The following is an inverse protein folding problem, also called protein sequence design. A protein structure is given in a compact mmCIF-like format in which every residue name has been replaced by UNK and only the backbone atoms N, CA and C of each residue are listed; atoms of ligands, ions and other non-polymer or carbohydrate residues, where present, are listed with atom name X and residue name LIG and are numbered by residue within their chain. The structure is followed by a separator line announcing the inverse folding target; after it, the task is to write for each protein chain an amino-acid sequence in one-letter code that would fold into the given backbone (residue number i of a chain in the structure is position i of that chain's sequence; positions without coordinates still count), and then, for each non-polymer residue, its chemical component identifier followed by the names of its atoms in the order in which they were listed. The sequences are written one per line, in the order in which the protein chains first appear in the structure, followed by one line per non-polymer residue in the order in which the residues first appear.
data_IF_316947939599
#
_entry.id   IF_316947939599
#
_cell.length_a   1.000
_cell.length_b   1.000
_cell.length_c   1.000
_cell.angle_alpha   90.00
_cell.angle_beta   90.00
_cell.angle_gamma   90.00
#
_symmetry.space_group_name_H-M   'P 1'
#
loop_
_entity.id
_entity.type
_entity.pdbx_description
1 polymer ?
#
# COMPACT_ATOMS: atom_id res chain seq x y z
N UNK A 1 4.28 -51.71 8.68
CA UNK A 1 2.78 -51.32 8.11
C UNK A 1 2.91 -51.88 6.48
N UNK A 2 3.22 -51.05 5.59
CA UNK A 2 3.11 -50.94 3.80
C UNK A 2 3.63 -52.50 4.20
N UNK A 3 5.26 -53.42 4.15
CA UNK A 3 5.94 -53.91 3.36
C UNK A 3 4.90 -55.74 4.29
N UNK A 4 4.31 -54.94 5.68
CA UNK A 4 3.59 -56.54 6.15
C UNK A 4 1.88 -56.64 5.82
N UNK A 5 1.47 -55.25 4.79
CA UNK A 5 0.56 -55.80 3.76
C UNK A 5 1.21 -55.92 2.31
N UNK A 6 1.71 -56.69 2.09
CA UNK A 6 2.49 -57.13 0.64
C UNK A 6 2.58 -56.13 0.11
N UNK A 7 3.18 -54.67 0.13
CA UNK A 7 3.29 -53.38 -0.86
C UNK A 7 4.71 -52.69 -0.24
N UNK A 8 4.65 -52.61 -2.08
CA UNK A 8 6.23 -51.88 -1.75
C UNK A 8 6.18 -50.06 -1.11
N UNK A 9 7.37 -49.81 -0.12
CA UNK A 9 6.85 -48.78 0.00
C UNK A 9 7.42 -47.57 -1.12
N UNK A 10 6.80 -46.54 -0.89
CA UNK A 10 6.69 -45.25 -1.52
C UNK A 10 8.07 -44.26 -1.38
N UNK A 11 8.46 -43.75 -2.41
CA UNK A 11 9.90 -42.75 -1.82
C UNK A 11 9.15 -41.59 -0.63
N UNK A 12 9.97 -41.45 0.33
CA UNK A 12 9.91 -40.81 1.44
C UNK A 12 10.75 -39.26 1.37
N UNK A 13 10.18 -37.95 1.25
CA UNK A 13 10.87 -36.47 1.24
C UNK A 13 9.93 -36.12 2.24
N UNK A 14 11.27 -35.82 3.34
CA UNK A 14 10.84 -35.13 4.85
C UNK A 14 11.92 -33.70 4.46
N UNK A 15 10.48 -32.66 4.34
CA UNK A 15 11.08 -31.30 4.34
C UNK A 15 11.29 -30.95 5.76
N UNK A 16 11.87 -30.08 5.94
CA UNK A 16 12.61 -29.27 6.82
C UNK A 16 11.42 -28.68 7.90
N UNK A 17 11.27 -27.50 9.07
CA UNK A 17 10.68 -26.94 9.30
C UNK A 17 10.26 -25.94 9.02
N UNK A 18 9.68 -24.56 9.15
CA UNK A 18 9.14 -23.38 8.83
C UNK A 18 9.49 -23.19 10.39
N UNK A 19 10.21 -21.88 10.96
CA UNK A 19 10.58 -21.31 11.88
C UNK A 19 10.40 -20.25 12.02
N UNK A 20 9.74 -19.54 13.02
CA UNK A 20 9.25 -18.04 13.45
C UNK A 20 10.90 -17.30 13.39
N UNK A 21 10.54 -15.99 13.39
CA UNK A 21 11.80 -15.43 13.41
C UNK A 21 12.61 -15.59 14.70
N UNK A 22 12.16 -15.64 15.67
CA UNK A 22 13.15 -15.83 17.25
C UNK A 22 13.38 -17.35 16.96
N UNK A 23 13.25 -18.26 16.26
CA UNK A 23 14.07 -19.93 15.99
C UNK A 23 13.20 -20.76 16.53
N UNK A 24 11.71 -20.04 17.12
CA UNK A 24 10.71 -21.06 17.40
C UNK A 24 9.89 -21.62 16.21
N UNK A 25 9.94 -23.17 16.49
CA UNK A 25 8.88 -23.81 15.65
C UNK A 25 7.60 -23.18 15.07
N UNK A 26 7.26 -22.53 13.87
CA UNK A 26 5.82 -21.95 13.72
C UNK A 26 4.59 -23.34 13.71
N UNK A 27 4.05 -22.62 14.17
CA UNK A 27 2.51 -23.28 15.13
C UNK A 27 1.47 -23.37 14.35
N UNK A 28 0.40 -23.60 14.59
CA UNK A 28 -1.05 -23.10 13.98
C UNK A 28 -1.60 -21.91 14.65
N UNK A 29 -1.26 -21.43 16.10
CA UNK A 29 -1.12 -20.15 17.09
C UNK A 29 -0.35 -18.62 16.20
N UNK A 30 0.47 -18.93 15.25
CA UNK A 30 1.22 -18.10 14.34
C UNK A 30 0.24 -18.08 13.53
N UNK A 31 0.56 -15.92 12.96
CA UNK A 31 -0.19 -15.57 11.66
C UNK A 31 0.42 -16.24 10.72
N UNK A 32 1.71 -16.55 10.48
CA UNK A 32 1.82 -16.92 8.78
C UNK A 32 1.62 -18.36 8.99
N UNK A 33 0.95 -19.30 9.43
CA UNK A 33 0.82 -20.41 9.63
C UNK A 33 -0.37 -20.34 8.73
N UNK A 34 -1.57 -19.51 8.76
CA UNK A 34 -3.03 -20.16 8.69
C UNK A 34 -3.12 -19.00 6.71
N UNK A 35 -3.88 -19.44 5.94
CA UNK A 35 -3.63 -19.24 4.70
C UNK A 35 -4.85 -18.01 5.23
N UNK A 36 -5.94 -18.08 5.95
CA UNK A 36 -6.94 -16.78 6.06
C UNK A 36 -6.27 -15.31 6.79
N UNK A 37 -4.93 -15.13 7.48
CA UNK A 37 -4.25 -14.36 7.01
C UNK A 37 -3.71 -13.68 6.13
N UNK A 38 -3.26 -14.32 5.07
CA UNK A 38 -2.80 -14.01 3.87
C UNK A 38 -3.62 -13.46 3.04
N UNK A 39 -5.23 -13.85 3.14
CA UNK A 39 -6.23 -13.54 2.41
C UNK A 39 -6.82 -12.24 2.86
N UNK A 40 -7.07 -11.95 4.50
CA UNK A 40 -7.59 -10.71 5.41
C UNK A 40 -6.59 -9.81 5.16
N UNK A 41 -5.07 -10.29 5.19
CA UNK A 41 -4.14 -8.88 4.75
C UNK A 41 -4.12 -8.55 3.28
N UNK A 42 -4.64 -9.24 2.48
CA UNK A 42 -4.97 -8.63 0.96
C UNK A 42 -3.72 -8.85 0.19
N UNK A 43 -3.12 -10.02 0.89
CA UNK A 43 -1.81 -10.69 -0.23
C UNK A 43 -2.22 -11.44 -1.73
N UNK A 44 -1.36 -11.28 -2.37
CA UNK A 44 -1.85 -11.71 -3.48
C UNK A 44 -1.22 -12.95 -3.56
N UNK A 45 -2.08 -14.32 -4.18
CA UNK A 45 -2.36 -15.42 -4.24
C UNK A 45 -0.66 -15.99 -5.09
N UNK A 46 -0.48 -15.35 -5.68
CA UNK A 46 0.80 -15.56 -6.88
C UNK A 46 2.60 -15.14 -5.81
N UNK A 47 2.28 -14.35 -4.92
CA UNK A 47 3.13 -13.88 -4.33
C UNK A 47 3.32 -15.31 -2.98
N UNK A 48 2.27 -15.28 -2.16
CA UNK A 48 2.32 -16.16 -1.29
C UNK A 48 2.92 -17.25 -1.81
N UNK A 49 2.53 -17.98 -2.93
CA UNK A 49 2.63 -19.45 -3.64
C UNK A 49 3.89 -18.88 -3.36
N UNK A 50 4.86 -18.11 -4.09
CA UNK A 50 5.83 -17.79 -4.67
C UNK A 50 7.10 -17.92 -3.31
N UNK A 51 6.51 -17.23 -2.47
CA UNK A 51 7.34 -16.88 -1.07
C UNK A 51 7.43 -18.20 -0.68
N UNK A 52 6.32 -19.08 -0.22
CA UNK A 52 6.48 -20.19 0.69
C UNK A 52 7.55 -21.64 -0.57
N UNK A 53 6.85 -21.41 -1.56
CA UNK A 53 8.56 -22.26 -2.38
C UNK A 53 9.59 -21.49 -2.02
N UNK A 54 10.24 -20.44 -2.07
CA UNK A 54 11.62 -20.11 -1.60
C UNK A 54 11.20 -20.44 0.16
N UNK A 55 10.99 -20.44 1.15
CA UNK A 55 10.79 -21.44 2.34
C UNK A 55 11.50 -22.83 2.17
N UNK A 56 12.40 -23.04 1.80
CA UNK A 56 13.78 -23.98 1.98
C UNK A 56 14.33 -24.40 0.23
N UNK A 57 13.57 -24.03 -0.46
CA UNK A 57 13.86 -23.77 -2.25
C UNK A 57 14.49 -23.00 -2.89
N UNK A 58 15.57 -22.89 -3.57
CA UNK A 58 16.11 -21.38 -4.61
C UNK A 58 16.15 -21.70 -5.92
N UNK A 59 15.81 -20.81 -6.03
CA UNK A 59 17.05 -21.26 -8.27
C UNK A 59 17.76 -20.79 -7.94
N UNK A 60 19.04 -20.94 -7.65
CA UNK A 60 19.97 -20.73 -7.52
C UNK A 60 21.12 -19.54 -7.84
N UNK A 61 20.07 -18.90 -8.61
CA UNK A 61 20.55 -17.13 -9.49
C UNK A 61 19.97 -16.42 -8.52
N UNK A 62 19.91 -16.47 -7.15
CA UNK A 62 19.67 -15.50 -6.23
C UNK A 62 18.14 -14.61 -6.89
N UNK A 63 17.26 -15.10 -7.74
CA UNK A 63 15.93 -14.75 -8.34
C UNK A 63 15.16 -15.16 -7.13
N UNK A 64 14.45 -13.60 -6.35
CA UNK A 64 13.40 -14.31 -5.24
C UNK A 64 12.16 -14.51 -6.40
N UNK A 65 11.36 -13.46 -6.97
CA UNK A 65 10.29 -13.34 -7.94
C UNK A 65 10.30 -14.14 -8.89
N UNK A 66 9.81 -14.79 -8.67
CA UNK A 66 9.61 -16.08 -9.94
C UNK A 66 8.18 -16.21 -10.11
N UNK A 67 7.20 -16.58 -11.66
CA UNK A 67 5.95 -17.06 -11.53
C UNK A 67 6.04 -18.62 -11.92
N UNK A 68 4.99 -18.65 -11.37
CA UNK A 68 4.56 -20.47 -11.22
C UNK A 68 4.71 -21.24 -11.88
N UNK A 69 4.67 -21.51 -13.40
CA UNK A 69 5.54 -22.05 -14.58
C UNK A 69 6.42 -22.19 -14.24
N UNK A 70 7.36 -21.20 -14.25
CA UNK A 70 9.02 -21.23 -13.46
C UNK A 70 9.61 -22.03 -12.40
N UNK A 71 8.87 -21.65 -11.01
CA UNK A 71 8.12 -22.39 -10.19
C UNK A 71 8.79 -24.14 -10.58
N UNK A 72 7.71 -24.48 -11.40
CA UNK A 72 7.36 -25.54 -12.06
C UNK A 72 8.26 -26.66 -12.97
N UNK A 73 8.52 -25.32 -13.41
CA UNK A 73 10.35 -26.07 -14.56
C UNK A 73 11.60 -26.08 -13.68
N UNK A 74 11.47 -25.28 -12.94
CA UNK A 74 12.79 -25.31 -12.03
C UNK A 74 13.19 -26.11 -11.11
N UNK A 75 11.82 -26.76 -10.42
CA UNK A 75 11.78 -27.36 -8.99
C UNK A 75 12.51 -28.92 -9.24
N UNK A 76 13.37 -29.21 -8.08
CA UNK A 76 13.89 -30.41 -8.03
C UNK A 76 13.80 -31.00 -6.47
N UNK A 77 13.55 -31.93 -6.14
CA UNK A 77 13.71 -31.75 -4.66
C UNK A 77 14.74 -32.06 -4.01
N UNK A 78 16.11 -32.02 -5.36
CA UNK A 78 17.59 -32.21 -4.57
C UNK A 78 18.09 -30.78 -4.45
N UNK A 79 17.52 -29.95 -5.18
CA UNK A 79 17.34 -28.41 -4.20
C UNK A 79 16.71 -27.85 -2.91
N UNK A 80 15.96 -28.85 -2.71
CA UNK A 80 15.07 -28.16 -1.23
C UNK A 80 16.34 -28.59 -0.11
N UNK A 81 16.37 -27.42 0.46
CA UNK A 81 17.90 -27.35 1.81
C UNK A 81 17.16 -28.16 3.02
N UNK A 82 18.13 -28.35 3.73
CA UNK A 82 18.07 -30.01 4.55
C UNK A 82 18.30 -28.74 5.94
N UNK A 83 18.12 -27.70 5.82
CA UNK A 83 17.72 -26.55 7.48
C UNK A 83 16.59 -25.90 7.09
N UNK A 84 16.26 -25.55 8.52
CA UNK A 84 14.81 -25.33 8.36
C UNK A 84 15.00 -23.80 8.11
N UNK A 85 13.59 -23.29 7.14
CA UNK A 85 13.50 -21.57 6.88
C UNK A 85 12.83 -20.68 7.62
N UNK A 86 13.41 -19.88 7.91
CA UNK A 86 13.04 -18.68 9.13
C UNK A 86 11.96 -18.22 8.24
N UNK A 87 10.51 -17.91 8.57
CA UNK A 87 9.24 -16.92 8.37
C UNK A 87 9.52 -15.53 8.38
N UNK A 88 9.79 -14.87 7.32
CA UNK A 88 9.91 -13.32 6.99
C UNK A 88 8.56 -12.81 6.67
N UNK A 89 7.94 -12.06 7.05
CA UNK A 89 6.85 -11.20 6.87
C UNK A 89 6.89 -9.89 5.98
N UNK A 90 8.23 -9.31 6.35
CA UNK A 90 8.91 -8.13 5.71
C UNK A 90 9.33 -8.59 4.22
N UNK A 91 10.14 -9.53 3.71
CA UNK A 91 10.25 -10.29 3.02
C UNK A 91 9.06 -10.58 1.81
N UNK A 92 8.28 -11.43 2.67
CA UNK A 92 6.91 -11.77 2.08
C UNK A 92 5.99 -9.89 1.54
N UNK A 93 5.92 -9.46 2.95
CA UNK A 93 5.62 -7.94 2.09
C UNK A 93 6.05 -7.03 1.13
N UNK A 94 7.33 -7.00 0.78
CA UNK A 94 7.75 -6.59 -0.48
C UNK A 94 7.69 -7.80 -1.40
N UNK A 95 7.69 -8.50 -1.48
CA UNK A 95 7.44 -9.79 -2.54
C UNK A 95 5.93 -9.02 -3.34
N UNK A 96 5.13 -9.58 -2.62
CA UNK A 96 3.75 -9.04 -2.51
C UNK A 96 3.39 -7.62 -2.85
N UNK A 97 4.44 -6.64 -3.21
CA UNK A 97 4.16 -5.02 -3.43
C UNK A 97 4.55 -5.17 -5.36
N UNK A 98 5.81 -6.17 -5.73
CA UNK A 98 6.55 -7.08 -6.33
C UNK A 98 5.04 -7.36 -7.46
N UNK A 99 4.63 -7.99 -7.12
CA UNK A 99 3.35 -8.68 -7.70
C UNK A 99 2.48 -7.75 -7.70
N UNK A 100 2.05 -6.68 -7.00
CA UNK A 100 1.26 -5.78 -6.76
C UNK A 100 1.65 -4.74 -8.22
N UNK A 101 2.42 -4.42 -8.26
CA UNK A 101 3.04 -3.37 -9.24
C UNK A 101 2.75 -3.65 -10.62
N UNK A 102 2.93 -5.44 -11.06
CA UNK A 102 2.91 -5.58 -12.25
C UNK A 102 1.13 -5.82 -12.48
N UNK A 103 0.28 -5.73 -11.85
CA UNK A 103 -1.12 -6.12 -12.06
C UNK A 103 -1.45 -5.45 -12.93
N UNK A 104 -2.41 -5.73 -13.72
CA UNK A 104 -3.22 -5.19 -15.10
C UNK A 104 -4.38 -3.82 -14.49
N UNK A 105 -4.11 -3.00 -15.34
CA UNK A 105 -4.96 -1.68 -14.31
C UNK A 105 -6.98 -3.04 -13.76
N UNK A 106 -7.11 -3.45 -14.83
CA UNK A 106 -8.72 -4.03 -14.07
C UNK A 106 -8.63 -4.76 -12.99
N UNK A 107 -7.59 -5.69 -12.91
CA UNK A 107 -7.42 -6.79 -12.14
C UNK A 107 -6.83 -5.86 -10.28
N UNK A 108 -6.26 -4.76 -10.40
CA UNK A 108 -5.26 -3.92 -9.91
C UNK A 108 -7.30 -3.25 -9.29
N UNK A 109 -8.18 -2.68 -10.30
CA UNK A 109 -9.15 -1.79 -9.64
C UNK A 109 -10.10 -2.67 -9.24
N UNK A 110 -10.17 -4.09 -9.47
CA UNK A 110 -11.39 -5.36 -9.13
C UNK A 110 -11.15 -5.44 -7.33
N UNK A 111 -9.74 -5.83 -7.25
CA UNK A 111 -8.99 -6.19 -5.90
C UNK A 111 -9.27 -5.07 -4.95
N UNK A 112 -8.85 -3.65 -5.67
CA UNK A 112 -9.23 -2.74 -4.76
C UNK A 112 -10.87 -1.88 -4.30
N UNK A 113 -11.42 -2.11 -5.38
CA UNK A 113 -12.61 -2.19 -5.09
C UNK A 113 -12.91 -2.70 -3.86
N UNK A 114 -13.18 -4.31 -4.21
CA UNK A 114 -13.51 -5.04 -3.17
C UNK A 114 -13.21 -4.90 -1.49
N UNK A 115 -11.51 -4.82 -1.73
CA UNK A 115 -11.11 -4.43 -0.75
C UNK A 115 -11.79 -3.29 0.51
N UNK A 116 -11.51 -1.88 -0.53
CA UNK A 116 -12.21 -1.12 0.09
C UNK A 116 -13.98 -1.21 0.70
N UNK A 117 -14.58 -1.89 -0.30
CA UNK A 117 -16.18 -1.90 0.15
C UNK A 117 -16.06 -3.17 1.61
N UNK A 118 -15.03 -4.49 1.59
CA UNK A 118 -14.84 -5.00 2.47
C UNK A 118 -14.50 -4.58 3.99
N UNK A 119 -13.43 -3.54 4.01
CA UNK A 119 -13.35 -2.10 4.94
C UNK A 119 -14.51 -1.46 5.24
N UNK A 120 -15.77 -1.37 4.77
CA UNK A 120 -16.93 -0.28 5.24
C UNK A 120 -16.44 0.91 4.08
N UNK A 121 -16.32 1.16 3.45
CA UNK A 121 -15.61 2.06 2.75
C UNK A 121 -17.48 2.47 1.34
N UNK A 122 -17.91 3.32 1.39
CA UNK A 122 -19.23 3.35 0.79
C UNK A 122 -18.97 3.81 -0.70
N UNK A 123 -18.56 3.53 -1.71
CA UNK A 123 -18.39 3.71 -2.84
C UNK A 123 -19.28 3.96 -3.79
N UNK A 124 -20.87 3.61 -3.25
CA UNK A 124 -21.92 3.90 -4.13
C UNK A 124 -22.41 5.36 -4.57
N UNK A 125 -21.70 6.41 -3.65
CA UNK A 125 -22.10 8.16 -3.50
C UNK A 125 -21.19 8.29 -4.39
N UNK A 126 -19.87 7.73 -5.26
CA UNK A 126 -19.28 8.18 -6.14
C UNK A 126 -19.74 7.15 -7.61
N UNK A 127 -18.89 8.34 -8.49
CA UNK A 127 -19.29 8.05 -10.08
C UNK A 127 -18.05 6.71 -10.27
N UNK A 128 -17.93 5.85 -11.12
CA UNK A 128 -17.36 4.94 -11.16
C UNK A 128 -15.86 5.43 -11.63
N UNK A 129 -16.14 6.67 -12.85
CA UNK A 129 -15.33 7.37 -13.21
C UNK A 129 -14.10 7.95 -12.20
N UNK A 130 -15.02 8.63 -10.96
CA UNK A 130 -13.98 8.83 -9.82
C UNK A 130 -13.33 8.14 -9.13
N UNK A 131 -13.89 6.87 -9.03
CA UNK A 131 -13.65 5.87 -7.73
C UNK A 131 -12.04 5.22 -9.11
N UNK A 132 -12.34 5.22 -10.22
CA UNK A 132 -11.08 4.66 -10.83
C UNK A 132 -9.65 5.39 -10.74
N UNK A 133 -10.21 7.23 -11.40
CA UNK A 133 -8.80 7.65 -10.97
C UNK A 133 -8.47 8.24 -9.58
N UNK A 134 -9.27 7.62 -8.45
CA UNK A 134 -8.50 7.88 -7.20
C UNK A 134 -7.57 6.32 -7.51
N UNK A 135 -8.20 5.21 -7.53
CA UNK A 135 -8.07 4.10 -7.54
C UNK A 135 -6.58 4.19 -8.57
N UNK A 136 -6.23 4.61 -9.38
CA UNK A 136 -4.79 4.68 -10.39
C UNK A 136 -4.08 5.37 -9.15
N UNK A 137 -4.43 6.59 -8.58
CA UNK A 137 -3.35 7.40 -7.71
C UNK A 137 -2.26 6.19 -6.81
N UNK A 138 -3.31 5.31 -6.64
CA UNK A 138 -2.18 4.27 -5.85
C UNK A 138 -1.79 3.18 -6.25
N UNK A 139 -1.98 2.83 -7.91
CA UNK A 139 -1.58 1.69 -8.18
C UNK A 139 0.28 1.77 -7.90
N UNK A 140 0.78 0.26 -7.72
CA UNK A 140 2.49 0.35 -7.39
C UNK A 140 2.44 1.35 -6.07
N UNK A 141 1.86 1.61 -5.53
CA UNK A 141 2.04 2.69 -4.45
C UNK A 141 1.61 1.56 -3.17
N UNK A 142 0.88 0.58 -3.18
CA UNK A 142 0.93 -0.54 -1.97
C UNK A 142 1.47 -1.21 -1.87
N UNK A 143 1.56 -2.30 -1.02
CA UNK A 143 2.59 -3.53 -1.07
C UNK A 143 1.12 -4.66 -0.41
N UNK A 144 0.24 -4.18 0.07
CA UNK A 144 -0.72 -5.04 0.39
C UNK A 144 -2.22 -4.51 -0.14
N UNK A 145 -3.20 -5.08 -0.19
CA UNK A 145 -4.35 -4.68 -0.46
C UNK A 145 -5.13 -4.07 1.18
N UNK A 146 -4.84 -4.67 2.37
CA UNK A 146 -5.02 -4.47 3.48
C UNK A 146 -4.56 -3.01 3.73
N UNK A 147 -3.39 -2.33 3.24
CA UNK A 147 -3.13 -0.45 3.36
C UNK A 147 -4.34 0.21 2.48
N UNK A 148 -4.93 -0.26 1.55
CA UNK A 148 -5.64 0.60 0.65
C UNK A 148 -6.65 1.81 1.36
N UNK A 149 -7.61 1.08 2.05
CA UNK A 149 -8.30 2.17 2.98
C UNK A 149 -7.66 3.36 3.72
N UNK A 150 -6.44 3.23 3.91
CA UNK A 150 -5.57 3.77 5.02
C UNK A 150 -4.92 4.68 4.12
N UNK A 151 -4.33 4.28 2.80
CA UNK A 151 -3.57 5.01 1.92
C UNK A 151 -4.53 6.18 1.53
N UNK A 152 -5.61 5.47 0.85
CA UNK A 152 -6.69 6.61 0.15
C UNK A 152 -8.15 6.32 0.29
N UNK A 153 -8.54 6.21 1.54
CA UNK A 153 -9.35 6.08 2.53
C UNK A 153 -10.19 7.31 2.23
N UNK A 154 -9.08 8.45 2.70
CA UNK A 154 -10.04 10.25 2.54
C UNK A 154 -10.42 10.50 1.19
N UNK A 155 -10.39 9.90 -0.02
CA UNK A 155 -11.19 10.30 -1.32
C UNK A 155 -12.34 9.90 -1.18
N UNK A 156 -12.73 9.33 -0.07
CA UNK A 156 -14.66 8.51 -0.44
C UNK A 156 -14.85 9.11 0.87
N UNK A 157 -14.52 9.58 2.01
CA UNK A 157 -15.09 10.62 3.15
C UNK A 157 -14.70 12.05 3.48
N UNK A 158 -15.56 12.58 3.81
CA UNK A 158 -15.08 14.28 4.21
C UNK A 158 -14.77 14.27 5.77
N UNK A 159 -15.43 12.54 6.63
CA UNK A 159 -15.06 12.84 7.81
C UNK A 159 -14.07 11.58 7.57
N UNK A 160 -12.75 12.48 8.35
CA UNK A 160 -11.44 12.10 8.62
C UNK A 160 -10.97 12.38 9.44
N UNK A 161 -10.47 11.95 10.61
CA UNK A 161 -9.30 12.12 11.66
C UNK A 161 -7.77 12.99 11.34
N UNK A 162 -7.24 13.80 11.62
CA UNK A 162 -5.62 13.76 11.24
C UNK A 162 -4.44 13.34 12.23
N UNK A 163 -3.52 12.89 11.77
CA UNK A 163 -2.47 11.98 12.37
C UNK A 163 -1.88 13.10 13.26
N UNK A 164 -1.96 12.62 14.49
CA UNK A 164 -1.29 13.58 15.70
C UNK A 164 -0.13 13.51 15.21
N UNK A 165 1.31 13.33 14.87
CA UNK A 165 2.36 13.55 14.62
C UNK A 165 2.37 14.34 13.38
N UNK A 166 1.84 14.27 12.56
CA UNK A 166 1.48 15.75 11.37
C UNK A 166 0.87 17.00 11.91
N UNK A 167 -0.06 16.86 12.95
CA UNK A 167 -0.59 17.95 13.51
C UNK A 167 0.46 18.71 14.29
N UNK A 168 1.37 18.13 15.36
CA UNK A 168 2.36 18.50 15.92
C UNK A 168 3.20 18.80 14.99
N UNK A 169 3.28 18.53 14.07
CA UNK A 169 4.80 19.08 13.18
C UNK A 169 4.15 19.68 12.38
N UNK A 170 3.20 19.95 11.92
CA UNK A 170 2.91 20.92 10.33
C UNK A 170 1.28 21.98 10.92
N UNK A 171 1.02 21.55 11.80
CA UNK A 171 0.01 22.08 12.20
C UNK A 171 -0.17 23.62 13.15
N UNK A 172 0.95 24.32 13.03
CA UNK A 172 1.71 25.37 13.54
C UNK A 172 1.23 26.99 13.18
N UNK A 173 1.32 27.66 14.22
CA UNK A 173 1.12 29.18 13.66
C UNK A 173 2.42 29.31 12.58
N UNK A 174 3.55 29.19 12.45
CA UNK A 174 4.55 29.50 11.53
C UNK A 174 3.96 28.75 10.58
N UNK A 175 3.21 27.91 10.12
CA UNK A 175 2.49 27.18 9.36
C UNK A 175 1.26 27.52 8.62
N UNK A 176 0.84 28.61 9.76
CA UNK A 176 -0.36 28.73 8.70
C UNK A 176 -0.46 30.26 7.54
N UNK A 177 0.78 30.86 7.56
CA UNK A 177 0.61 31.65 6.45
C UNK A 177 1.07 31.02 5.38
N UNK A 178 1.88 29.97 5.30
CA UNK A 178 2.43 29.39 4.22
C UNK A 178 1.27 27.97 3.76
N UNK A 179 0.04 28.03 4.38
CA UNK A 179 -0.83 27.14 4.34
C UNK A 179 -1.72 28.04 3.07
N UNK A 180 -2.14 29.12 3.82
CA UNK A 180 -3.20 30.40 3.42
C UNK A 180 -3.10 30.52 2.06
N UNK A 181 -1.47 31.13 2.22
CA UNK A 181 -0.84 31.39 0.81
C UNK A 181 -1.03 30.42 -0.47
N UNK A 182 -0.92 28.90 -0.10
CA UNK A 182 -1.02 27.71 -0.97
C UNK A 182 -2.78 27.58 -1.26
N UNK A 183 -3.81 27.55 -0.08
CA UNK A 183 -5.13 27.94 -0.44
C UNK A 183 -5.36 29.18 -1.54
N UNK A 184 -5.18 30.24 -1.67
CA UNK A 184 -4.89 31.60 -2.55
C UNK A 184 -4.43 31.64 -4.06
N UNK A 185 -3.25 30.76 -4.07
CA UNK A 185 -3.04 30.38 -5.00
C UNK A 185 -3.92 29.17 -5.80
N UNK A 186 -4.58 27.94 -5.31
CA UNK A 186 -5.06 26.89 -5.45
C UNK A 186 -6.57 27.89 -6.08
N UNK A 187 -6.83 28.93 -5.19
CA UNK A 187 -8.16 29.34 -5.54
C UNK A 187 -8.73 30.15 -7.09
N UNK A 188 -7.38 30.70 -7.46
CA UNK A 188 -6.99 31.23 -8.47
C UNK A 188 -6.85 30.53 -9.64
N UNK A 189 -6.74 29.28 -9.61
CA UNK A 189 -6.47 28.15 -10.86
C UNK A 189 -7.20 28.10 -11.45
N UNK A 190 -7.11 28.10 -13.04
CA UNK A 190 -8.78 27.72 -13.71
C UNK A 190 -8.74 26.15 -14.09
N UNK A 191 -7.26 25.54 -14.79
CA UNK A 191 -7.49 24.65 -15.10
C UNK A 191 -6.47 24.07 -13.39
N UNK A 192 -7.60 22.88 -12.90
CA UNK A 192 -6.98 22.17 -12.17
C UNK A 192 -6.04 20.44 -12.49
N UNK A 193 -5.49 20.37 -13.18
CA UNK A 193 -4.32 19.72 -13.03
C UNK A 193 -3.07 19.39 -12.51
N UNK A 194 -2.18 18.36 -12.71
CA UNK A 194 -1.54 18.00 -12.19
C UNK A 194 0.00 18.92 -12.05
N UNK A 195 0.09 19.24 -13.63
CA UNK A 195 1.11 20.48 -13.94
C UNK A 195 0.70 21.38 -13.34
N UNK A 196 -0.59 21.92 -13.54
CA UNK A 196 -0.64 23.39 -12.96
C UNK A 196 -0.60 23.26 -11.52
N UNK A 197 -1.07 22.48 -10.70
CA UNK A 197 -0.81 22.43 -9.20
C UNK A 197 0.81 22.32 -9.12
N UNK A 198 1.08 21.69 -9.34
CA UNK A 198 2.73 20.99 -9.40
C UNK A 198 3.46 22.58 -9.62
N UNK A 199 3.15 23.00 -10.73
CA UNK A 199 3.65 24.90 -11.00
C UNK A 199 3.09 25.85 -9.70
N UNK A 200 1.98 25.76 -9.68
CA UNK A 200 1.61 26.92 -8.83
C UNK A 200 1.81 26.61 -7.27
N UNK A 201 2.28 25.29 -6.47
CA UNK A 201 2.62 24.99 -5.46
C UNK A 201 4.32 25.44 -5.46
N UNK A 202 4.73 25.12 -6.49
CA UNK A 202 6.28 25.31 -6.41
C UNK A 202 6.40 27.00 -6.50
N UNK A 203 5.96 27.52 -7.37
CA UNK A 203 6.14 29.01 -7.17
C UNK A 203 5.44 29.64 -5.93
N UNK A 204 4.33 29.26 -5.44
CA UNK A 204 3.58 29.81 -3.85
C UNK A 204 5.39 29.60 -3.29
N UNK A 205 5.54 28.38 -2.49
CA UNK A 205 6.76 27.66 -1.77
C UNK A 205 8.06 29.09 -2.39
N UNK A 206 8.81 29.46 -3.57
CA UNK A 206 9.59 30.27 -4.14
C UNK A 206 9.11 31.84 -3.66
N UNK A 207 7.55 31.97 -3.76
CA UNK A 207 7.30 33.78 -3.42
C UNK A 207 7.87 33.94 -1.64
N UNK A 208 7.29 32.98 -1.07
CA UNK A 208 7.38 32.59 0.52
C UNK A 208 9.07 32.64 0.96
N UNK A 209 10.18 32.41 -0.22
CA UNK A 209 11.44 31.70 0.19
C UNK A 209 11.68 30.72 1.18
N UNK A 210 10.40 29.51 0.85
CA UNK A 210 10.52 27.95 1.58
C UNK A 210 10.62 27.06 0.52
N UNK A 211 10.70 25.67 0.63
CA UNK A 211 11.40 24.49 0.57
C UNK A 211 9.93 24.14 0.26
N UNK A 212 9.97 23.51 -1.20
CA UNK A 212 8.82 23.14 -1.42
C UNK A 212 8.04 21.87 -0.45
N UNK A 213 8.72 21.47 -0.13
CA UNK A 213 8.23 20.33 1.01
C UNK A 213 7.68 21.08 2.61
N UNK A 214 8.27 22.11 2.97
CA UNK A 214 7.50 22.93 3.40
C UNK A 214 6.28 23.39 3.30
N UNK A 215 5.29 23.10 2.28
CA UNK A 215 4.28 24.00 1.82
C UNK A 215 3.52 21.97 1.31
N UNK A 216 3.71 21.48 0.80
CA UNK A 216 3.32 19.94 0.54
C UNK A 216 2.86 19.15 1.79
N UNK A 217 4.20 18.86 2.92
CA UNK A 217 3.33 18.07 3.26
C UNK A 217 1.88 19.14 4.37
N UNK A 218 2.45 20.22 4.83
CA UNK A 218 1.06 20.90 5.61
C UNK A 218 -0.47 20.68 4.49
N UNK A 219 -0.23 21.04 2.91
CA UNK A 219 -1.51 20.80 2.51
C UNK A 219 -1.98 19.08 2.27
N UNK A 220 -0.64 18.52 2.13
CA UNK A 220 -1.08 16.74 2.23
C UNK A 220 -1.92 17.10 3.71
N UNK A 221 -1.62 17.13 4.61
CA UNK A 221 -2.25 16.49 5.71
C UNK A 221 -3.63 17.43 6.00
N UNK A 222 -3.53 18.45 5.64
CA UNK A 222 -4.74 19.41 5.47
C UNK A 222 -6.12 18.78 4.73
N UNK A 223 -5.40 18.14 3.17
CA UNK A 223 -6.49 17.52 2.60
C UNK A 223 -6.88 16.21 2.89
N UNK A 224 -5.96 15.13 3.57
CA UNK A 224 -6.17 14.14 3.53
C UNK A 224 -6.58 13.09 4.76
N UNK A 225 -5.52 13.95 5.95
CA UNK A 225 -5.74 13.76 7.32
C UNK A 225 -3.97 13.29 7.12
N UNK A 226 -3.30 12.83 6.41
CA UNK A 226 -2.47 11.71 6.38
C UNK A 226 -0.77 12.43 5.95
N UNK A 227 -0.16 11.78 6.79
CA UNK A 227 1.22 12.37 6.47
C UNK A 227 1.75 11.75 4.81
N UNK A 228 1.16 10.53 4.65
CA UNK A 228 1.38 9.61 3.21
C UNK A 228 0.59 9.30 2.65
N UNK A 229 0.65 9.15 1.49
CA UNK A 229 -0.29 9.03 0.34
C UNK A 229 -0.44 8.89 -1.26
N UNK A 230 -0.87 8.91 -2.15
CA UNK A 230 -0.34 9.69 -3.13
C UNK A 230 0.47 10.88 -3.97
N UNK A 231 0.78 10.96 -4.93
CA UNK A 231 1.45 12.03 -5.23
C UNK A 231 0.29 13.11 -5.10
N UNK A 232 0.95 14.18 -4.32
CA UNK A 232 0.07 15.43 -3.53
C UNK A 232 -0.69 15.95 -4.94
N UNK A 233 -0.41 16.12 -6.27
CA UNK A 233 -0.56 16.82 -7.20
C UNK A 233 -1.72 15.69 -7.93
N UNK A 234 -1.72 14.65 -7.86
CA UNK A 234 -2.55 13.76 -8.31
C UNK A 234 -3.63 13.31 -7.76
N UNK A 235 -3.40 13.97 -6.44
CA UNK A 235 -4.70 13.27 -5.34
C UNK A 235 -5.79 14.90 -5.55
N UNK A 236 -4.63 15.86 -5.42
CA UNK A 236 -5.64 16.98 -5.31
C UNK A 236 -6.39 17.31 -6.50
N UNK A 237 -6.06 17.05 -8.03
CA UNK A 237 -6.90 17.02 -8.88
C UNK A 237 -7.79 15.97 -8.87
N UNK A 238 -7.67 14.50 -8.64
CA UNK A 238 -9.28 13.75 -8.55
C UNK A 238 -9.71 14.47 -7.25
N UNK A 239 -9.69 14.88 -6.22
CA UNK A 239 -10.60 15.17 -5.07
C UNK A 239 -11.39 16.47 -5.13
N UNK A 240 -10.72 17.23 -6.77
CA UNK A 240 -11.26 18.49 -7.10
C UNK A 240 -11.19 19.93 -6.45
N UNK A 241 -10.86 20.74 -7.24
CA UNK A 241 -10.75 22.42 -6.70
C UNK A 241 -11.59 22.66 -5.16
N UNK A 242 -13.19 22.77 -5.19
CA UNK A 242 -13.60 23.14 -4.45
C UNK A 242 -13.40 21.98 -3.04
N UNK A 243 -13.37 20.87 -3.36
CA UNK A 243 -13.20 20.06 -1.75
C UNK A 243 -11.55 20.27 -1.40
N UNK A 244 -10.83 20.56 -2.16
CA UNK A 244 -9.42 21.05 -1.80
C UNK A 244 -9.34 22.05 -1.12
N UNK A 245 -9.90 23.30 -1.39
CA UNK A 245 -9.87 24.46 -1.06
C UNK A 245 -11.04 24.63 0.63
N UNK A 246 -11.89 23.47 0.18
CA UNK A 246 -12.28 23.51 1.70
C UNK A 246 -12.19 22.91 3.18
N UNK A 247 -11.08 21.72 2.29
CA UNK A 247 -10.51 20.89 3.51
C UNK A 247 -9.69 22.08 3.81
N UNK A 248 -8.49 22.65 3.17
CA UNK A 248 -7.57 23.56 3.58
C UNK A 248 -8.34 24.27 4.81
N UNK A 249 -9.37 24.72 4.28
CA UNK A 249 -9.97 26.22 5.21
C UNK A 249 -10.20 25.68 6.65
N UNK A 250 -10.87 24.24 6.81
CA UNK A 250 -10.81 23.57 7.82
C UNK A 250 -9.63 23.50 8.58
N UNK A 251 -8.80 23.00 7.94
CA UNK A 251 -7.05 22.90 8.29
C UNK A 251 -6.95 24.32 9.05
N UNK A 252 -7.18 25.29 8.31
CA UNK A 252 -6.54 26.64 8.61
C UNK A 252 -7.67 27.29 10.03
N UNK A 253 -8.64 26.80 10.07
CA UNK A 253 -9.81 26.85 10.92
C UNK A 253 -8.91 26.21 13.10
N UNK A 254 -8.67 25.25 12.22
CA UNK A 254 -8.16 24.54 13.44
C UNK A 254 -6.40 24.89 13.81
N UNK A 255 -5.70 25.86 13.28
CA UNK A 255 -4.22 25.84 13.39
C UNK A 255 -4.60 27.18 14.18
N UNK A 256 -4.04 27.09 15.31
CA UNK A 256 -4.39 28.20 16.58
C UNK A 256 -5.49 28.52 17.83
N UNK A 257 -6.12 27.39 17.27
CA UNK A 257 -7.16 27.29 18.44
C UNK A 257 -6.52 26.35 19.57
#
# INVERSE_FOLDING_TARGET
LIRALGATPPRYAHIPLILNRDGSKMSKRDEGARVEYYIRRGYLPAAVRNYLCLLGWSPKDNREKLDIDEIIRLFDLKNVGRSSATFDPDKLHWLNGEYARELGDSEFYDLAVARLKSSGVKLDRFSEKYVHAALQTCKGKINTFDELPGYCGFYFTDDFDYDPQGVAKHFTAQNKPPLKAVRDALSTLEKFDPDNIETTLKSAATKLGLKVGAIVHPTRLAVTGSNVGPSLYHLLEVLGKEKVLSRIDRALGMIGC
#
